data_IF_586016026351
#
_entry.id   IF_586016026351
#
_cell.length_a   1.000
_cell.length_b   1.000
_cell.length_c   1.000
_cell.angle_alpha   90.00
_cell.angle_beta   90.00
_cell.angle_gamma   90.00
#
_symmetry.space_group_name_H-M   'P 1'
#
loop_
_entity.id
_entity.type
_entity.pdbx_description
1 polymer ?
#
# COMPACT_ATOMS: atom_id res chain seq x y z
N UNK A 1 37.18 -41.59 5.19
CA UNK A 1 37.24 -40.34 4.47
C UNK A 1 36.72 -40.18 3.34
N UNK A 2 35.38 -39.87 3.37
CA UNK A 2 34.33 -39.93 2.14
C UNK A 2 34.01 -38.52 2.11
N UNK A 3 34.42 -37.81 0.48
CA UNK A 3 34.64 -37.28 -0.06
C UNK A 3 33.41 -36.18 0.53
N UNK A 4 33.47 -34.91 0.30
CA UNK A 4 32.67 -33.79 0.60
C UNK A 4 31.29 -33.71 -0.16
N UNK A 5 30.18 -34.15 -0.29
CA UNK A 5 29.01 -33.57 -0.67
C UNK A 5 29.65 -31.85 -1.03
N UNK A 6 30.27 -31.60 -2.25
CA UNK A 6 29.92 -30.36 -2.68
C UNK A 6 28.10 -30.16 -3.11
N UNK A 7 27.83 -29.55 -2.78
CA UNK A 7 26.38 -29.33 -3.02
C UNK A 7 26.42 -28.04 -4.67
N UNK A 8 25.20 -29.49 -4.91
CA UNK A 8 25.68 -28.76 -6.98
C UNK A 8 25.10 -27.19 -6.81
N UNK A 9 25.53 -26.65 -7.58
CA UNK A 9 24.97 -24.80 -7.51
C UNK A 9 24.10 -24.66 -8.11
N UNK A 10 23.52 -23.97 -7.55
CA UNK A 10 21.90 -23.74 -8.05
C UNK A 10 22.02 -22.98 -8.82
N UNK A 11 21.64 -22.85 -10.16
CA UNK A 11 22.33 -22.13 -11.27
C UNK A 11 20.85 -21.59 -11.40
N UNK A 12 20.59 -20.30 -11.24
CA UNK A 12 19.42 -19.19 -11.90
C UNK A 12 19.21 -19.24 -13.20
N UNK A 13 18.68 -20.14 -13.80
CA UNK A 13 18.20 -20.28 -15.35
C UNK A 13 17.02 -19.15 -15.44
N UNK A 14 16.53 -18.06 -14.71
CA UNK A 14 15.67 -17.31 -15.36
C UNK A 14 16.33 -15.98 -15.90
N UNK A 15 17.61 -16.10 -15.32
CA UNK A 15 18.69 -14.83 -15.44
C UNK A 15 18.39 -13.59 -14.35
N UNK A 16 16.77 -13.57 -14.00
CA UNK A 16 16.54 -12.51 -13.17
C UNK A 16 16.65 -12.78 -11.46
N UNK A 17 17.61 -12.43 -10.92
CA UNK A 17 17.44 -12.13 -9.48
C UNK A 17 16.97 -11.23 -8.57
N UNK A 18 16.00 -11.65 -7.75
CA UNK A 18 14.97 -10.78 -6.78
C UNK A 18 15.79 -9.69 -5.97
N UNK A 19 16.94 -10.36 -5.65
CA UNK A 19 17.63 -9.90 -4.20
C UNK A 19 18.01 -8.60 -4.77
N UNK A 20 18.44 -8.59 -5.84
CA UNK A 20 19.19 -7.43 -6.61
C UNK A 20 18.25 -6.10 -6.68
N UNK A 21 16.81 -6.09 -6.99
CA UNK A 21 16.02 -5.44 -7.12
C UNK A 21 15.56 -5.37 -6.01
N UNK A 22 15.51 -6.58 -5.06
CA UNK A 22 14.85 -6.20 -3.54
C UNK A 22 15.56 -4.82 -2.77
N UNK A 23 17.01 -4.85 -2.88
CA UNK A 23 18.04 -3.95 -2.14
C UNK A 23 17.64 -2.14 -2.80
N UNK A 24 17.43 -2.25 -3.85
CA UNK A 24 16.46 -0.91 -4.93
C UNK A 24 15.28 -0.25 -4.15
N UNK A 25 14.02 -1.16 -4.32
CA UNK A 25 12.90 -1.14 -3.40
C UNK A 25 13.30 -1.00 -1.54
N UNK A 26 14.38 -1.55 -0.82
CA UNK A 26 14.21 -1.54 0.42
C UNK A 26 14.79 0.26 0.36
N UNK A 27 15.21 0.42 0.00
CA UNK A 27 15.94 2.27 -0.22
C UNK A 27 14.89 3.07 -0.34
N UNK A 28 13.86 2.50 -1.54
CA UNK A 28 12.90 3.61 -1.74
C UNK A 28 11.61 3.41 -0.59
N UNK A 29 11.69 2.12 0.03
CA UNK A 29 10.57 2.53 0.97
C UNK A 29 11.01 3.28 2.58
N UNK A 30 12.10 3.15 2.24
CA UNK A 30 12.76 3.76 3.43
C UNK A 30 13.07 5.08 3.31
N UNK A 31 13.46 5.58 2.06
CA UNK A 31 13.37 7.25 1.90
C UNK A 31 11.63 7.70 2.15
N UNK A 32 10.48 6.98 1.75
CA UNK A 32 9.07 7.09 1.71
C UNK A 32 8.62 7.40 3.20
N UNK A 33 9.51 6.09 4.20
CA UNK A 33 9.35 6.03 5.40
C UNK A 33 9.80 7.33 6.23
N UNK A 34 10.73 8.35 5.84
CA UNK A 34 11.63 9.23 6.48
C UNK A 34 10.70 10.57 5.81
N UNK A 35 10.06 10.48 4.88
CA UNK A 35 9.33 11.18 4.26
C UNK A 35 7.92 11.32 5.16
N UNK A 36 7.62 10.28 5.56
CA UNK A 36 6.19 10.22 6.31
C UNK A 36 6.52 10.62 7.45
N UNK A 37 7.78 10.46 8.09
CA UNK A 37 8.03 10.57 9.49
C UNK A 37 8.22 12.09 9.48
N UNK A 38 8.59 12.97 8.61
CA UNK A 38 8.68 14.44 8.36
C UNK A 38 7.32 15.03 8.86
N UNK A 39 6.38 14.77 7.52
CA UNK A 39 4.91 15.09 7.69
C UNK A 39 4.37 14.80 9.45
N UNK A 40 4.50 13.90 9.59
CA UNK A 40 4.30 13.45 10.97
C UNK A 40 4.59 14.33 12.07
N UNK A 41 5.78 14.89 11.93
CA UNK A 41 6.28 16.07 12.82
C UNK A 41 6.02 17.23 12.57
N UNK A 42 5.71 18.01 10.87
CA UNK A 42 5.13 18.95 10.94
C UNK A 42 3.51 19.24 11.32
N UNK A 43 2.79 17.82 11.04
CA UNK A 43 1.52 17.75 11.94
C UNK A 43 0.75 17.96 12.87
N UNK A 44 2.47 17.19 13.86
CA UNK A 44 2.41 17.48 15.41
C UNK A 44 2.70 18.67 15.78
N UNK A 45 3.74 19.53 14.98
CA UNK A 45 4.10 20.42 15.34
C UNK A 45 3.14 21.54 15.28
N UNK A 46 2.18 21.63 13.97
CA UNK A 46 1.34 22.57 13.45
C UNK A 46 -0.06 22.47 14.82
N UNK A 47 -0.56 20.95 15.45
CA UNK A 47 -1.37 20.69 16.03
C UNK A 47 -0.70 21.33 17.68
N UNK A 48 0.16 21.28 17.93
CA UNK A 48 1.27 21.79 19.12
C UNK A 48 1.20 23.60 19.05
N UNK A 49 1.47 24.30 18.24
CA UNK A 49 1.39 25.36 17.92
C UNK A 49 0.20 25.84 18.19
N UNK A 50 -0.85 24.90 17.59
CA UNK A 50 -2.45 25.76 17.69
C UNK A 50 -3.44 25.78 19.08
N UNK A 51 -2.23 24.32 19.85
CA UNK A 51 -2.89 24.69 21.41
C UNK A 51 -2.38 25.77 22.10
N UNK A 52 -1.49 26.75 21.70
CA UNK A 52 -0.98 27.87 22.49
C UNK A 52 -2.74 29.09 21.55
N UNK A 53 -3.19 29.42 20.63
CA UNK A 53 -3.37 30.10 20.27
C UNK A 53 -4.80 30.26 20.50
N UNK A 54 -5.66 29.14 21.66
CA UNK A 54 -6.89 29.78 22.27
C UNK A 54 -8.56 29.18 21.14
N UNK A 55 -8.01 29.02 19.88
CA UNK A 55 -9.08 28.96 18.85
C UNK A 55 -9.33 27.62 19.13
N UNK A 56 -11.25 27.78 18.88
CA UNK A 56 -11.90 26.73 19.39
C UNK A 56 -12.18 25.99 18.00
N UNK A 57 -11.15 24.86 18.05
CA UNK A 57 -11.51 24.10 16.29
C UNK A 57 -12.93 24.00 16.13
N UNK A 58 -13.32 23.58 14.85
CA UNK A 58 -14.68 22.91 14.39
C UNK A 58 -14.64 21.43 14.59
N UNK A 59 -15.42 20.52 15.24
CA UNK A 59 -14.92 19.25 15.31
C UNK A 59 -14.84 18.62 14.27
N UNK A 60 -14.81 19.26 13.33
CA UNK A 60 -14.83 18.40 11.77
C UNK A 60 -13.66 18.56 11.37
N UNK A 61 -12.46 19.80 11.65
CA UNK A 61 -11.31 19.94 11.25
C UNK A 61 -10.20 19.15 12.00
N UNK A 62 -10.83 18.94 13.44
CA UNK A 62 -9.65 18.00 14.39
C UNK A 62 -10.36 16.27 14.23
N UNK A 63 -10.92 16.19 14.23
CA UNK A 63 -11.38 14.63 13.58
C UNK A 63 -10.30 14.65 12.24
N UNK A 64 -10.35 15.45 11.30
CA UNK A 64 -9.89 15.37 9.95
C UNK A 64 -8.27 15.32 10.15
N UNK A 65 -7.71 16.26 10.68
CA UNK A 65 -6.11 16.46 11.77
C UNK A 65 -5.56 14.84 12.32
N UNK A 66 -6.61 14.44 12.95
CA UNK A 66 -6.19 12.99 13.88
C UNK A 66 -6.37 11.91 13.01
N UNK A 67 -7.46 12.11 11.79
CA UNK A 67 -7.53 11.11 10.85
C UNK A 67 -6.01 10.66 9.92
N UNK A 68 -5.45 12.24 9.30
CA UNK A 68 -4.04 12.51 8.78
C UNK A 68 -2.99 11.89 9.94
N UNK A 69 -3.06 11.97 11.01
CA UNK A 69 -1.91 11.73 11.93
C UNK A 69 -2.30 9.93 11.91
N UNK A 70 -3.35 9.38 12.05
CA UNK A 70 -3.22 8.10 12.14
C UNK A 70 -3.15 7.15 10.57
N UNK A 71 -3.36 7.60 9.35
CA UNK A 71 -2.79 7.13 8.10
C UNK A 71 -1.52 7.25 7.87
N UNK A 72 -0.70 8.65 8.12
CA UNK A 72 0.89 8.95 8.07
C UNK A 72 1.41 7.31 9.16
N UNK A 73 0.90 7.96 10.34
CA UNK A 73 1.82 6.64 11.34
C UNK A 73 1.71 4.97 10.84
N UNK A 74 0.14 4.88 10.25
CA UNK A 74 0.33 3.69 9.80
C UNK A 74 1.10 3.25 8.50
N UNK A 75 1.01 4.59 7.31
CA UNK A 75 2.09 4.20 6.19
C UNK A 75 3.32 4.09 6.94
N UNK A 76 3.38 4.48 7.87
CA UNK A 76 4.96 4.97 8.24
C UNK A 76 5.38 3.48 8.49
N UNK A 77 4.43 3.12 9.66
CA UNK A 77 4.79 1.34 9.92
C UNK A 77 5.04 0.56 9.22
N UNK A 78 4.18 0.49 8.06
CA UNK A 78 4.15 -0.43 6.75
C UNK A 78 5.54 -0.04 6.18
N UNK A 79 6.02 1.40 5.46
CA UNK A 79 7.11 1.22 5.30
C UNK A 79 8.13 1.31 5.74
N UNK A 80 8.46 1.02 7.22
CA UNK A 80 9.74 0.42 7.88
C UNK A 80 9.61 -1.27 7.60
N UNK A 81 8.53 -1.68 8.11
CA UNK A 81 8.22 -3.25 8.09
C UNK A 81 8.52 -3.42 6.28
N UNK A 82 8.46 -3.02 5.70
CA UNK A 82 8.63 -3.39 4.46
C UNK A 82 9.98 -3.06 3.71
N UNK A 83 10.39 -1.75 4.49
CA UNK A 83 11.82 -1.82 4.02
C UNK A 83 12.53 -2.96 4.70
N UNK A 84 12.33 -3.25 6.04
CA UNK A 84 13.35 -4.66 6.68
C UNK A 84 13.14 -5.96 5.88
N UNK A 85 11.91 -6.12 5.26
CA UNK A 85 11.42 -7.20 4.44
C UNK A 85 12.43 -7.33 3.08
N UNK A 86 12.37 -6.13 2.04
CA UNK A 86 13.19 -5.90 1.10
C UNK A 86 14.94 -6.34 1.34
N UNK A 87 15.39 -5.39 2.66
CA UNK A 87 16.77 -5.80 3.29
C UNK A 87 16.29 -7.22 3.13
N UNK A 88 15.82 -7.97 4.02
CA UNK A 88 15.89 -9.28 3.89
C UNK A 88 16.61 -9.91 3.09
N UNK A 89 15.41 -9.97 2.03
CA UNK A 89 15.17 -10.47 0.75
C UNK A 89 16.42 -10.02 -0.32
N UNK A 90 17.12 -8.99 0.27
CA UNK A 90 18.38 -8.78 -0.42
C UNK A 90 19.46 -9.18 -0.03
N UNK A 91 19.71 -9.97 1.05
CA UNK A 91 20.29 -10.64 1.52
C UNK A 91 20.29 -12.34 1.40
N UNK A 92 19.57 -12.98 0.33
CA UNK A 92 19.14 -13.87 0.09
C UNK A 92 20.30 -14.23 -1.08
N UNK A 93 20.10 -15.44 -1.14
CA UNK A 93 21.29 -16.13 -2.16
C UNK A 93 21.00 -17.57 -2.20
N UNK A 94 21.79 -17.78 -3.58
CA UNK A 94 22.30 -19.39 -3.49
C UNK A 94 20.56 -20.27 -4.08
N UNK A 95 20.16 -21.29 -3.44
CA UNK A 95 19.44 -22.58 -4.29
C UNK A 95 18.12 -21.51 -3.20
N UNK A 96 18.02 -20.09 -2.42
CA UNK A 96 16.63 -19.64 -1.97
C UNK A 96 16.37 -18.89 -3.43
N UNK A 97 16.81 -18.68 -4.16
CA UNK A 97 16.69 -18.10 -5.32
C UNK A 97 15.55 -18.72 -6.24
N UNK A 98 16.11 -19.89 -6.48
CA UNK A 98 15.82 -20.64 -7.74
C UNK A 98 14.53 -21.98 -6.87
N UNK A 99 14.70 -22.13 -5.56
CA UNK A 99 13.67 -23.02 -5.41
C UNK A 99 12.09 -22.00 -4.74
N UNK A 100 12.40 -20.78 -4.93
CA UNK A 100 10.65 -19.91 -5.10
C UNK A 100 10.70 -19.77 -3.57
N UNK A 101 11.68 -19.40 -2.74
CA UNK A 101 12.01 -19.03 -1.42
C UNK A 101 11.69 -17.53 -1.73
N UNK A 102 12.52 -17.04 -2.49
CA UNK A 102 12.84 -15.52 -3.00
C UNK A 102 11.49 -15.04 -3.75
N UNK A 103 11.46 -15.56 -4.10
CA UNK A 103 10.29 -15.02 -4.86
C UNK A 103 8.81 -15.19 -4.35
N UNK A 104 8.72 -15.82 -3.25
CA UNK A 104 7.30 -15.76 -2.67
C UNK A 104 7.71 -14.46 -1.46
N UNK A 105 8.86 -14.14 -1.04
CA UNK A 105 8.68 -13.12 -0.29
C UNK A 105 9.40 -11.81 -1.23
N UNK A 106 9.33 -11.94 -2.39
CA UNK A 106 8.99 -10.71 -3.37
C UNK A 106 7.81 -10.30 -3.45
N UNK A 107 6.50 -11.48 -3.26
CA UNK A 107 5.55 -11.35 -3.98
C UNK A 107 4.95 -10.42 -2.25
N UNK A 108 5.29 -10.87 -1.32
CA UNK A 108 4.70 -11.03 -0.15
C UNK A 108 5.25 -9.14 0.12
N UNK A 109 6.75 -9.03 -0.09
CA UNK A 109 7.01 -7.61 0.06
C UNK A 109 6.03 -6.64 -0.90
N UNK A 110 5.97 -7.55 -2.02
CA UNK A 110 5.14 -6.43 -3.14
C UNK A 110 4.03 -5.80 -2.24
N UNK A 111 3.21 -6.65 -2.29
CA UNK A 111 2.13 -6.49 -0.96
C UNK A 111 2.17 -5.53 -0.42
N UNK A 112 3.05 -5.77 0.71
CA UNK A 112 3.31 -4.79 1.48
C UNK A 112 3.53 -3.81 1.10
N UNK A 113 4.46 -3.44 0.47
CA UNK A 113 4.93 -1.79 -0.53
C UNK A 113 3.76 -1.50 -0.85
N UNK A 114 2.87 -2.44 -1.92
CA UNK A 114 2.34 -1.52 -2.53
C UNK A 114 0.65 -0.95 -1.70
N UNK A 115 0.33 -1.47 -0.61
CA UNK A 115 -0.73 -1.18 0.29
C UNK A 115 0.37 0.23 1.66
N UNK A 116 0.95 -0.09 1.51
CA UNK A 116 1.78 0.85 2.05
C UNK A 116 1.89 2.19 1.91
N UNK A 117 2.35 2.31 0.79
CA UNK A 117 2.72 3.73 -0.48
C UNK A 117 1.15 4.11 -0.86
N UNK A 118 0.27 3.22 -1.02
CA UNK A 118 -0.97 3.64 -0.94
C UNK A 118 -1.47 4.49 0.08
N UNK A 119 -1.90 3.73 1.23
CA UNK A 119 -1.57 4.79 2.72
C UNK A 119 -1.12 6.29 3.10
N UNK A 120 0.18 5.98 2.17
CA UNK A 120 0.92 7.45 1.95
C UNK A 120 0.36 8.03 1.31
N UNK A 121 0.08 7.77 0.19
CA UNK A 121 -0.50 8.90 -0.65
C UNK A 121 -1.94 9.20 -0.40
N UNK A 122 -2.56 8.26 0.22
CA UNK A 122 -3.97 8.24 1.09
C UNK A 122 -3.91 10.12 1.98
N UNK A 123 -2.85 9.24 2.85
CA UNK A 123 -2.12 10.59 3.91
C UNK A 123 -2.28 11.75 3.43
N UNK A 124 -1.36 11.63 2.41
CA UNK A 124 -1.06 13.00 1.18
C UNK A 124 -1.81 13.75 0.52
N UNK A 125 -2.92 13.32 0.23
CA UNK A 125 -4.23 13.54 -0.04
C UNK A 125 -4.72 14.24 0.31
N UNK A 126 -5.29 13.39 1.72
CA UNK A 126 -6.14 14.25 3.04
C UNK A 126 -5.33 15.56 3.87
N UNK A 127 -4.17 15.54 3.59
CA UNK A 127 -3.32 16.41 4.20
C UNK A 127 -3.96 17.84 3.25
N UNK A 128 -4.13 17.61 1.78
CA UNK A 128 -4.54 18.85 0.73
C UNK A 128 -5.68 19.38 0.98
N UNK A 129 -6.70 18.41 1.79
CA UNK A 129 -8.29 18.27 1.59
C UNK A 129 -8.37 19.23 2.37
N UNK A 130 -7.68 19.85 3.35
CA UNK A 130 -8.07 21.54 3.98
C UNK A 130 -7.58 22.58 3.19
N UNK A 131 -6.60 23.12 1.94
CA UNK A 131 -5.87 23.90 1.41
C UNK A 131 -6.57 23.86 -0.33
N UNK A 132 -6.99 23.42 -0.79
CA UNK A 132 -6.94 23.21 -2.52
C UNK A 132 -8.09 22.72 -3.05
N UNK A 133 -9.48 22.82 -3.24
CA UNK A 133 -10.52 22.22 -4.14
C UNK A 133 -10.00 21.62 -5.22
N UNK A 134 -9.34 22.28 -6.01
CA UNK A 134 -8.96 22.34 -7.43
C UNK A 134 -7.86 20.64 -7.12
N UNK A 135 -6.89 21.42 -6.43
CA UNK A 135 -5.77 20.33 -6.94
C UNK A 135 -5.89 18.79 -6.01
N UNK A 136 -7.22 18.55 -4.42
CA UNK A 136 -7.63 17.70 -4.39
C UNK A 136 -8.62 16.90 -5.13
N UNK A 137 -9.29 17.68 -5.93
CA UNK A 137 -10.05 16.79 -7.30
C UNK A 137 -9.08 15.99 -7.59
N UNK A 138 -8.26 16.72 -8.23
CA UNK A 138 -6.97 15.69 -8.93
C UNK A 138 -6.23 14.44 -8.69
N UNK A 139 -5.61 15.18 -7.26
CA UNK A 139 -5.13 13.82 -6.23
C UNK A 139 -6.24 12.78 -5.89
N UNK A 140 -7.42 13.17 -5.71
CA UNK A 140 -8.35 12.25 -5.70
C UNK A 140 -8.65 10.77 -6.40
N UNK A 141 -8.57 12.06 -7.79
CA UNK A 141 -9.51 11.02 -8.97
C UNK A 141 -7.81 10.33 -9.01
N UNK A 142 -6.56 10.92 -9.01
CA UNK A 142 -5.44 9.88 -9.48
C UNK A 142 -5.41 8.80 -8.34
N UNK A 143 -5.59 9.05 -7.57
CA UNK A 143 -5.71 7.91 -5.78
C UNK A 143 -6.60 7.10 -6.06
N UNK A 144 -7.86 7.69 -6.41
CA UNK A 144 -9.13 6.30 -6.04
C UNK A 144 -9.28 5.67 -7.73
N UNK A 145 -8.80 6.21 -8.58
CA UNK A 145 -8.77 5.78 -9.85
C UNK A 145 -7.66 4.87 -10.53
N UNK A 146 -6.34 5.39 -10.32
CA UNK A 146 -5.31 5.02 -11.23
C UNK A 146 -4.63 4.18 -10.55
N UNK A 147 -4.13 4.81 -9.34
CA UNK A 147 -3.47 4.18 -7.96
C UNK A 147 -3.53 2.64 -7.44
N UNK A 148 -4.84 2.06 -7.63
CA UNK A 148 -5.21 0.71 -7.12
C UNK A 148 -4.88 -0.27 -8.25
N UNK A 149 -5.09 0.03 -9.66
CA UNK A 149 -4.73 -0.25 -10.55
C UNK A 149 -3.28 -0.83 -10.69
N UNK A 150 -2.81 0.86 -10.61
CA UNK A 150 -0.67 0.74 -10.97
C UNK A 150 -0.83 -0.65 -9.77
N UNK A 151 -1.07 -0.41 -8.60
CA UNK A 151 -0.65 -1.12 -7.40
C UNK A 151 -1.05 -2.51 -7.55
N UNK A 152 -2.06 -3.04 -7.59
CA UNK A 152 -2.11 -4.43 -8.09
C UNK A 152 -1.17 -4.90 -9.63
N UNK A 153 -1.19 -4.02 -10.60
CA UNK A 153 -0.24 -4.84 -11.70
C UNK A 153 0.89 -4.61 -11.16
N UNK A 154 1.87 -3.97 -10.13
CA UNK A 154 3.18 -4.22 -9.79
C UNK A 154 2.90 -5.91 -8.99
N UNK A 155 1.97 -5.71 -8.17
CA UNK A 155 1.93 -7.18 -7.22
C UNK A 155 1.76 -8.42 -8.51
N UNK A 156 1.14 -8.84 -9.12
CA UNK A 156 0.65 -9.23 -10.71
C UNK A 156 2.25 -9.18 -11.19
N UNK A 157 2.71 -8.29 -11.31
CA UNK A 157 4.55 -8.71 -11.99
C UNK A 157 5.47 -9.53 -10.90
N UNK A 158 5.38 -9.26 -9.89
CA UNK A 158 6.43 -10.44 -9.43
C UNK A 158 5.70 -11.94 -9.14
N UNK A 159 4.15 -12.00 -9.50
CA UNK A 159 4.14 -13.23 -9.68
C UNK A 159 4.24 -14.08 -10.84
N UNK A 160 4.69 -13.32 -11.83
CA UNK A 160 5.21 -13.77 -12.83
C UNK A 160 6.61 -14.32 -12.81
N UNK A 161 7.46 -13.53 -11.86
CA UNK A 161 8.44 -13.79 -11.47
C UNK A 161 8.62 -15.35 -10.63
N UNK A 162 7.17 -14.95 -9.67
CA UNK A 162 7.14 -16.41 -8.83
C UNK A 162 7.02 -17.65 -9.70
N UNK A 163 6.41 -17.13 -10.99
CA UNK A 163 6.06 -18.52 -11.74
C UNK A 163 7.18 -19.27 -12.16
N UNK A 164 8.41 -18.06 -12.46
CA UNK A 164 9.62 -18.25 -13.04
C UNK A 164 10.51 -19.07 -12.29
N UNK A 165 9.95 -18.45 -10.91
CA UNK A 165 11.18 -19.43 -9.67
C UNK A 165 10.44 -20.68 -9.71
N UNK A 166 9.31 -20.79 -9.27
CA UNK A 166 8.57 -22.14 -9.46
C UNK A 166 8.83 -23.01 -10.48
N UNK A 167 9.53 -22.57 -11.57
CA UNK A 167 9.52 -23.40 -12.86
C UNK A 167 10.46 -24.27 -12.43
N UNK A 168 10.12 -26.01 -14.04
CA UNK A 168 11.58 -26.60 -14.23
C UNK A 168 12.43 -26.04 -14.62
N UNK A 169 13.67 -25.82 -13.87
CA UNK A 169 15.04 -26.03 -14.41
C UNK A 169 15.75 -26.21 -15.86
N UNK A 170 15.16 -27.67 -15.56
CA UNK A 170 15.78 -28.85 -16.78
C UNK A 170 14.89 -27.93 -18.28
N UNK A 171 13.58 -28.31 -17.82
CA UNK A 171 13.42 -27.60 -19.31
C UNK A 171 12.83 -26.27 -19.53
N UNK A 172 13.49 -25.38 -18.21
CA UNK A 172 13.34 -23.86 -19.23
C UNK A 172 12.30 -23.57 -18.68
N UNK A 173 10.99 -24.13 -18.34
CA UNK A 173 9.36 -23.53 -18.31
C UNK A 173 9.06 -23.14 -17.23
N UNK A 174 7.89 -22.01 -17.22
CA UNK A 174 8.02 -21.53 -15.82
C UNK A 174 6.42 -22.67 -15.38
N UNK A 175 5.87 -22.05 -13.75
CA UNK A 175 4.95 -22.84 -13.38
C UNK A 175 3.80 -22.41 -14.52
N UNK A 176 3.18 -23.10 -15.68
CA UNK A 176 2.33 -22.93 -16.67
C UNK A 176 0.92 -22.34 -15.82
N UNK A 177 0.23 -23.31 -15.06
CA UNK A 177 -1.27 -22.04 -14.57
C UNK A 177 -0.73 -20.96 -13.78
N UNK A 178 0.22 -20.96 -13.11
CA UNK A 178 0.15 -19.57 -12.59
C UNK A 178 0.98 -18.15 -13.73
N UNK A 179 2.00 -19.15 -14.29
CA UNK A 179 2.17 -17.50 -15.46
C UNK A 179 1.33 -17.32 -16.63
N UNK A 180 0.12 -18.31 -17.08
CA UNK A 180 -0.86 -18.26 -17.99
C UNK A 180 -1.70 -16.97 -17.35
N UNK A 181 -2.00 -17.86 -15.83
CA UNK A 181 -2.92 -17.02 -15.40
C UNK A 181 -2.55 -15.50 -14.94
N UNK A 182 -1.17 -15.17 -14.35
CA UNK A 182 -0.99 -14.03 -14.66
C UNK A 182 -0.41 -12.97 -15.74
N UNK A 183 0.13 -13.55 -16.79
CA UNK A 183 0.08 -13.12 -17.77
C UNK A 183 -1.47 -12.58 -18.66
N UNK A 184 -2.24 -13.16 -18.74
CA UNK A 184 -4.00 -12.89 -19.35
C UNK A 184 -4.37 -12.10 -17.95
N UNK A 185 -4.19 -12.16 -16.84
CA UNK A 185 -4.88 -11.56 -15.58
C UNK A 185 -4.00 -10.23 -15.49
N UNK A 186 -3.22 -9.93 -16.29
CA UNK A 186 -1.96 -8.84 -15.94
C UNK A 186 -2.45 -7.47 -16.38
N UNK A 187 -3.35 -7.82 -17.86
CA UNK A 187 -3.70 -6.43 -18.12
C UNK A 187 -5.50 -6.33 -17.97
N UNK A 188 -6.08 -7.82 -17.50
CA UNK A 188 -7.62 -7.43 -17.69
C UNK A 188 -7.97 -6.98 -16.00
N UNK A 189 -7.33 -7.24 -15.07
CA UNK A 189 -6.96 -6.62 -13.64
C UNK A 189 -6.88 -5.38 -13.41
N UNK A 190 -5.46 -4.71 -13.75
CA UNK A 190 -5.89 -2.98 -13.94
C UNK A 190 -6.65 -2.90 -14.57
N UNK A 191 -7.45 -3.52 -16.13
CA UNK A 191 -8.56 -2.45 -16.58
C UNK A 191 -10.01 -2.25 -15.60
N UNK A 192 -10.28 -3.97 -15.05
CA UNK A 192 -11.20 -3.81 -14.41
C UNK A 192 -11.34 -3.13 -12.83
N UNK A 193 -10.10 -2.99 -12.40
CA UNK A 193 -10.25 -2.13 -11.16
C UNK A 193 -10.27 -0.54 -11.82
N UNK A 194 -9.44 -0.04 -12.65
CA UNK A 194 -9.95 1.13 -13.17
C UNK A 194 -11.34 1.22 -13.52
N UNK A 195 -12.34 0.62 -14.31
CA UNK A 195 -13.30 0.65 -14.48
C UNK A 195 -14.30 0.99 -13.03
N UNK A 196 -14.46 -0.15 -12.50
CA UNK A 196 -15.06 -0.32 -10.81
C UNK A 196 -14.80 1.04 -10.05
N UNK A 197 -13.39 1.46 -10.02
CA UNK A 197 -13.04 2.72 -9.20
C UNK A 197 -13.54 4.41 -9.92
N UNK A 198 -13.65 4.11 -11.58
CA UNK A 198 -14.28 5.03 -11.82
C UNK A 198 -15.91 5.16 -11.66
N UNK A 199 -16.10 3.83 -11.38
CA UNK A 199 -17.93 4.01 -11.20
C UNK A 199 -18.04 5.00 -9.90
N UNK A 200 -17.12 4.05 -9.04
CA UNK A 200 -17.35 4.47 -7.71
C UNK A 200 -17.08 5.61 -7.09
N UNK A 201 -15.88 6.57 -8.53
CA UNK A 201 -15.62 7.60 -8.08
C UNK A 201 -16.99 8.53 -8.73
N UNK A 202 -17.26 8.29 -9.79
CA UNK A 202 -18.37 9.00 -10.65
C UNK A 202 -19.69 9.35 -9.96
N UNK A 203 -20.54 8.10 -9.11
CA UNK A 203 -20.81 8.00 -8.03
C UNK A 203 -21.05 8.81 -7.15
N UNK A 204 -20.03 8.78 -6.62
CA UNK A 204 -19.07 9.51 -5.38
C UNK A 204 -19.49 11.18 -5.53
N UNK A 205 -19.72 11.81 -6.76
CA UNK A 205 -19.43 12.83 -6.90
C UNK A 205 -20.40 13.92 -6.58
N UNK A 206 -21.61 13.40 -5.81
CA UNK A 206 -22.39 14.20 -5.19
C UNK A 206 -22.48 14.29 -3.87
N UNK A 207 -21.50 13.21 -2.82
CA UNK A 207 -20.79 12.98 -1.48
C UNK A 207 -19.96 13.87 -1.62
N UNK A 208 -18.64 14.23 -2.26
CA UNK A 208 -17.88 14.81 -2.38
C UNK A 208 -17.80 16.33 -2.06
N UNK A 209 -19.01 16.72 -3.23
CA UNK A 209 -19.00 18.43 -3.21
C UNK A 209 -20.08 18.69 -2.20
N UNK A 210 -20.97 17.92 -1.12
CA UNK A 210 -21.50 18.12 -0.41
C UNK A 210 -21.20 18.45 1.07
N UNK A 211 -21.85 19.90 1.46
CA UNK A 211 -21.05 20.54 2.46
C UNK A 211 -22.00 20.01 3.84
N UNK A 212 -22.75 19.04 3.84
CA UNK A 212 -23.80 18.43 5.00
C UNK A 212 -22.84 17.90 5.68
N UNK A 213 -22.91 18.31 7.30
CA UNK A 213 -22.07 17.57 8.43
C UNK A 213 -21.86 15.91 8.08
N UNK A 214 -20.47 14.95 8.39
CA UNK A 214 -20.00 13.97 8.21
C UNK A 214 -21.05 13.33 9.05
N UNK A 215 -22.02 11.86 8.96
CA UNK A 215 -22.38 10.94 9.83
C UNK A 215 -21.24 10.86 10.27
N UNK A 216 -21.68 10.56 11.99
CA UNK A 216 -20.75 9.09 12.34
C UNK A 216 -20.07 7.87 12.19
N UNK A 217 -21.48 7.36 11.88
CA UNK A 217 -20.46 6.14 10.98
C UNK A 217 -20.24 5.90 9.62
N UNK A 218 -20.08 7.40 9.11
CA UNK A 218 -19.18 7.59 7.57
C UNK A 218 -17.93 8.13 8.57
N UNK A 219 -17.79 8.53 9.35
CA UNK A 219 -16.13 8.70 10.28
C UNK A 219 -15.55 7.85 10.73
N UNK A 220 -16.35 7.09 11.50
CA UNK A 220 -15.60 5.57 12.20
C UNK A 220 -16.02 4.63 10.90
N UNK A 221 -15.96 4.89 9.83
CA UNK A 221 -15.77 3.84 8.93
C UNK A 221 -14.35 4.57 7.85
N UNK A 222 -14.26 5.69 7.71
CA UNK A 222 -12.47 6.43 7.32
C UNK A 222 -11.89 6.21 8.31
N UNK A 223 -12.35 6.63 9.61
CA UNK A 223 -11.09 5.96 10.28
C UNK A 223 -10.33 4.62 11.04
N UNK A 224 -11.14 3.42 10.61
CA UNK A 224 -10.67 1.79 10.23
C UNK A 224 -10.30 1.97 9.01
N UNK A 225 -10.31 2.90 7.85
CA UNK A 225 -9.65 2.17 6.42
C UNK A 225 -8.00 1.84 6.81
N UNK A 226 -7.25 3.39 7.42
CA UNK A 226 -5.90 2.79 7.48
C UNK A 226 -5.28 1.72 8.35
N UNK A 227 -6.15 1.38 9.17
CA UNK A 227 -5.93 0.50 9.97
C UNK A 227 -5.87 -1.56 8.82
N UNK A 228 -6.90 -1.51 8.14
CA UNK A 228 -6.64 -2.57 7.56
C UNK A 228 -6.12 -2.34 6.79
N UNK A 229 -5.06 -1.60 6.03
CA UNK A 229 -3.81 -1.57 5.29
C UNK A 229 -2.74 -2.19 5.71
N UNK A 230 -3.02 -1.55 7.33
CA UNK A 230 -1.74 -1.79 8.36
C UNK A 230 -1.74 -3.23 8.91
N UNK A 231 -3.02 -3.73 8.75
CA UNK A 231 -3.21 -4.98 9.04
C UNK A 231 -2.94 -5.77 8.23
N UNK A 232 -2.78 -5.59 6.48
CA UNK A 232 -2.75 -6.38 5.73
C UNK A 232 -1.19 -6.18 5.90
N UNK A 233 -0.35 -5.46 5.75
CA UNK A 233 0.94 -5.70 5.67
C UNK A 233 1.68 -6.25 7.03
N UNK A 234 1.07 -6.08 8.27
CA UNK A 234 1.62 -6.73 9.08
C UNK A 234 0.94 -8.28 8.66
N UNK A 235 -0.12 -8.81 8.42
CA UNK A 235 -0.01 -10.19 8.04
C UNK A 235 0.97 -10.45 7.06
N UNK A 236 0.87 -10.25 6.42
CA UNK A 236 1.47 -10.20 5.04
C UNK A 236 3.16 -10.48 6.08
N UNK A 237 3.91 -9.59 6.56
CA UNK A 237 4.95 -9.78 7.07
C UNK A 237 4.92 -10.91 8.27
N UNK A 238 3.91 -10.89 9.08
CA UNK A 238 4.09 -12.39 9.88
C UNK A 238 3.92 -13.73 8.79
N UNK A 239 3.04 -13.98 7.74
CA UNK A 239 3.26 -14.47 6.32
C UNK A 239 4.63 -15.00 6.42
N UNK A 240 5.30 -14.04 5.78
CA UNK A 240 6.85 -14.45 5.57
C UNK A 240 7.33 -14.59 6.29
N UNK A 241 7.70 -14.10 7.97
CA UNK A 241 8.53 -14.49 8.55
C UNK A 241 8.33 -15.89 9.14
N UNK A 242 7.01 -16.67 9.25
CA UNK A 242 6.41 -17.53 10.39
C UNK A 242 6.79 -18.57 9.12
N UNK A 243 6.68 -18.70 7.95
CA UNK A 243 6.85 -20.10 7.17
C UNK A 243 7.90 -19.76 5.82
N UNK A 244 8.35 -18.66 5.66
CA UNK A 244 9.65 -18.57 4.74
C UNK A 244 10.67 -18.48 5.53
N UNK A 245 10.96 -19.21 7.15
CA UNK A 245 11.81 -19.31 7.77
C UNK A 245 13.23 -19.80 7.41
N UNK A 246 14.37 -18.89 7.39
CA UNK A 246 15.50 -19.12 7.10
C UNK A 246 16.48 -20.55 6.55
N UNK A 247 15.72 -21.69 7.48
CA UNK A 247 16.32 -22.96 7.64
C UNK A 247 15.97 -23.51 5.84
N UNK A 248 14.76 -23.18 5.26
CA UNK A 248 14.32 -24.37 4.24
C UNK A 248 14.33 -23.41 3.09
N UNK A 249 15.29 -23.43 1.68
CA UNK A 249 15.91 -22.43 0.64
C UNK A 249 14.11 -22.85 -0.33
N UNK A 250 13.70 -24.54 -0.28
CA UNK A 250 12.36 -24.78 -0.64
C UNK A 250 10.84 -24.53 -0.28
N UNK A 251 11.25 -23.33 0.74
CA UNK A 251 9.61 -22.86 1.69
C UNK A 251 9.24 -21.99 0.46
N UNK A 252 8.29 -22.14 0.11
CA UNK A 252 7.31 -20.96 -1.14
C UNK A 252 5.66 -20.86 -0.63
N UNK A 253 5.24 -19.85 -0.78
CA UNK A 253 4.04 -19.75 -1.30
C UNK A 253 3.45 -20.50 -2.38
N UNK A 254 1.98 -20.97 -1.64
CA UNK A 254 1.09 -21.89 -2.88
C UNK A 254 1.05 -20.62 -4.38
N UNK A 255 0.81 -21.23 -5.66
CA UNK A 255 0.08 -20.15 -6.46
C UNK A 255 -1.19 -19.31 -6.42
N UNK A 256 -2.03 -20.67 -5.51
CA UNK A 256 -3.36 -19.96 -4.97
C UNK A 256 -3.30 -19.09 -3.84
N UNK A 257 -2.69 -19.34 -2.82
CA UNK A 257 -1.95 -18.33 -1.61
C UNK A 257 -1.53 -16.80 -2.35
N UNK A 258 -0.71 -16.91 -3.61
CA UNK A 258 -0.48 -16.00 -4.15
C UNK A 258 -1.44 -14.78 -4.74
N UNK A 259 -2.02 -16.00 -5.22
CA UNK A 259 -3.46 -14.52 -6.14
C UNK A 259 -4.53 -14.25 -4.92
N UNK A 260 -4.78 -15.25 -3.56
CA UNK A 260 -5.31 -14.27 -2.34
C UNK A 260 -4.82 -13.25 -1.94
N UNK A 261 -3.38 -13.60 -1.32
CA UNK A 261 -2.86 -11.71 -1.31
C UNK A 261 -3.46 -10.54 -2.14
N UNK A 262 -2.78 -11.39 -3.25
CA UNK A 262 -2.91 -10.12 -4.48
C UNK A 262 -4.62 -9.51 -4.39
N UNK A 263 -5.58 -10.60 -4.47
CA UNK A 263 -6.68 -10.27 -4.25
C UNK A 263 -7.34 -9.36 -3.38
N UNK A 264 -6.28 -9.99 -1.90
CA UNK A 264 -6.44 -8.76 -0.88
C UNK A 264 -6.45 -7.57 -0.64
N UNK A 265 -5.37 -7.77 -1.24
CA UNK A 265 -4.52 -6.19 -2.00
C UNK A 265 -5.68 -5.19 -2.47
N UNK A 266 -6.34 -5.67 -3.60
CA UNK A 266 -7.30 -5.12 -4.47
C UNK A 266 -8.33 -4.75 -3.93
N UNK A 267 -8.85 -5.74 -2.78
CA UNK A 267 -9.99 -5.60 -2.30
C UNK A 267 -10.03 -4.36 -1.23
N UNK A 268 -8.91 -4.36 -0.50
CA UNK A 268 -8.48 -3.05 0.77
C UNK A 268 -8.28 -1.68 0.07
N UNK A 269 -7.85 -1.67 -1.45
CA UNK A 269 -7.21 -0.62 -2.01
C UNK A 269 -8.63 0.22 -2.39
N UNK A 270 -9.49 -1.05 -3.06
CA UNK A 270 -11.07 -0.75 -3.49
C UNK A 270 -11.64 0.25 -2.18
N UNK A 271 -11.55 -0.32 -1.20
CA UNK A 271 -12.27 -0.35 0.27
C UNK A 271 -11.52 1.30 0.75
N UNK A 272 -10.40 1.36 0.50
CA UNK A 272 -9.98 2.71 0.60
C UNK A 272 -9.85 3.76 -0.14
N UNK A 273 -10.15 3.58 -1.53
CA UNK A 273 -10.64 4.44 -2.99
C UNK A 273 -11.96 4.79 -2.70
N UNK A 274 -13.23 3.60 -2.09
CA UNK A 274 -14.41 3.67 -2.12
C UNK A 274 -14.99 4.93 -1.22
N UNK A 275 -13.70 4.83 0.21
CA UNK A 275 -13.75 5.34 1.60
C UNK A 275 -13.44 7.06 1.23
N UNK A 276 -13.05 7.06 0.27
CA UNK A 276 -12.48 8.65 -0.42
C UNK A 276 -13.49 9.19 -1.52
N UNK A 277 -14.01 8.21 -2.33
CA UNK A 277 -15.33 8.37 -3.32
C UNK A 277 -16.28 8.95 -2.84
N UNK A 278 -16.34 8.40 -1.58
CA UNK A 278 -17.87 8.88 -0.72
C UNK A 278 -17.79 9.42 0.52
N UNK A 279 -16.20 10.20 0.83
CA UNK A 279 -16.22 11.49 1.85
C UNK A 279 -16.92 12.27 1.70
N UNK A 280 -17.24 12.74 2.79
CA UNK A 280 -18.34 14.30 2.27
C UNK A 280 -17.19 15.12 2.25
N UNK A 281 -17.38 16.61 1.58
CA UNK A 281 -16.81 17.47 1.66
C UNK A 281 -15.41 17.18 1.38
N UNK A 282 -14.27 16.36 0.80
CA UNK A 282 -13.46 16.56 0.58
C UNK A 282 -12.87 17.57 -0.35
N UNK A 283 -13.51 17.68 -1.73
CA UNK A 283 -13.64 18.74 -2.15
C UNK A 283 -13.68 19.98 -1.57
N UNK A 284 -14.58 20.57 -0.54
CA UNK A 284 -14.83 21.60 0.02
C UNK A 284 -14.10 21.92 1.01
N UNK A 285 -13.24 23.45 1.03
CA UNK A 285 -12.48 23.85 1.98
C UNK A 285 -12.93 24.38 3.66
N UNK A 286 -11.91 24.10 4.13
CA UNK A 286 -12.83 24.49 5.46
C UNK A 286 -12.34 25.99 5.56
N UNK A 287 -13.96 26.86 5.61
CA UNK A 287 -14.17 28.27 5.43
C UNK A 287 -14.00 28.21 7.14
N UNK A 288 -12.60 28.96 7.49
CA UNK A 288 -12.65 29.08 8.98
C UNK A 288 -13.99 29.99 9.17
N UNK A 289 -14.80 29.61 10.49
CA UNK A 289 -15.71 30.68 10.77
C UNK A 289 -14.96 31.73 11.28
N UNK A 290 -14.95 32.97 10.92
CA UNK A 290 -14.66 34.12 11.36
C UNK A 290 -16.19 34.68 12.07
N UNK A 291 -16.48 33.68 13.02
CA UNK A 291 -17.32 34.23 13.83
C UNK A 291 -16.73 35.17 15.12
N UNK A 292 -16.44 36.37 14.14
CA UNK A 292 -16.34 38.11 14.85
C UNK A 292 -17.27 37.77 15.45
N UNK A 293 -18.67 37.77 16.36
CA UNK A 293 -19.71 38.34 16.82
C UNK A 293 -19.41 39.98 16.93
N UNK A 294 -19.83 40.93 15.55
CA UNK A 294 -19.20 42.54 16.26
C UNK A 294 -20.35 42.57 17.39
N UNK A 295 -20.44 42.93 18.19
CA UNK A 295 -21.07 43.51 19.20
C UNK A 295 -21.22 45.36 19.16
N UNK A 296 -22.51 45.25 18.05
CA UNK A 296 -22.68 46.54 17.96
C UNK A 296 -23.29 46.61 19.00
N UNK A 297 -22.76 47.84 19.39
CA UNK A 297 -23.20 48.96 20.25
C UNK A 297 -23.84 48.45 21.90
#
# INVERSE_FOLDING_TARGET
>A
MTIGLFAEPCVLWSGFDPSIVARSYAQFAGILAGFAFVVINLVLDRAYRRRGDSRVLDPRESAHESQIGIALVCAFLGLVLTTLRYSLLAGESGCALTEGRAGSAAVLAAVSLAASLYTLLYAIVQFFSGTSALLVRHCVFILAVIAPALAVAFVAQTLAHLALALGNPETRQPLQPLWDQANHLSTLIPVALIGISAVMWVIGIKRRRSEAPVSGLAQHFQSSVPYTTIALAIAVTMRSVALLGYANPAGHISPTEAWVWAGLLAATLLLQGAALSFQRGVEVPFTGSSIVPEKAT
#
